data_IF_905456230322
#
_entry.id   IF_905456230322
#
_cell.length_a   1.000
_cell.length_b   1.000
_cell.length_c   1.000
_cell.angle_alpha   90.00
_cell.angle_beta   90.00
_cell.angle_gamma   90.00
#
_symmetry.space_group_name_H-M   'P 1'
#
loop_
_entity.id
_entity.type
_entity.pdbx_description
1 polymer ?
#
# COMPACT_ATOMS: atom_id res chain seq x y z
N UNK A 1 -24.86 10.17 4.38
CA UNK A 1 -24.24 8.87 3.11
C UNK A 1 -23.20 9.42 3.85
N UNK A 2 -23.00 8.08 4.78
CA UNK A 2 -20.83 7.92 5.45
C UNK A 2 -20.26 7.51 4.11
N UNK A 3 -19.49 8.46 3.37
CA UNK A 3 -18.58 8.48 2.53
C UNK A 3 -17.30 7.56 3.20
N UNK A 4 -17.03 6.55 3.28
CA UNK A 4 -16.12 5.71 3.90
C UNK A 4 -15.01 6.10 3.88
N UNK A 5 -14.38 5.79 4.67
CA UNK A 5 -12.59 6.92 4.44
C UNK A 5 -12.31 5.29 3.93
N UNK A 6 -12.41 5.26 2.79
CA UNK A 6 -11.17 4.43 2.04
C UNK A 6 -10.07 4.36 1.85
N UNK A 7 -9.59 3.64 3.17
CA UNK A 7 -8.09 3.70 3.92
C UNK A 7 -6.99 3.97 2.32
N UNK A 8 -5.70 4.92 2.44
CA UNK A 8 -4.67 4.57 1.54
C UNK A 8 -4.35 3.24 1.01
N UNK A 9 -4.43 2.14 2.03
CA UNK A 9 -4.04 0.74 1.27
C UNK A 9 -4.90 -0.23 1.01
N UNK A 10 -6.19 0.32 1.39
CA UNK A 10 -7.28 -0.16 -0.11
C UNK A 10 -7.34 0.01 -1.39
N UNK A 11 -6.47 1.17 -1.59
CA UNK A 11 -6.66 1.90 -3.13
C UNK A 11 -5.76 1.51 -3.47
N UNK A 12 -4.40 1.42 -2.95
CA UNK A 12 -3.56 0.72 -3.49
C UNK A 12 -3.69 -0.37 -3.80
N UNK A 13 -4.46 -1.08 -2.77
CA UNK A 13 -4.20 -2.99 -3.14
C UNK A 13 -5.53 -2.88 -4.22
N UNK A 14 -6.88 -1.96 -4.34
CA UNK A 14 -7.45 -1.89 -5.51
C UNK A 14 -6.96 -1.80 -7.15
N UNK A 15 -5.93 -1.03 -7.14
CA UNK A 15 -4.75 -0.15 -7.76
C UNK A 15 -3.86 -1.92 -8.70
N UNK A 16 -3.65 -2.39 -7.26
CA UNK A 16 -2.49 -3.58 -7.91
C UNK A 16 -3.27 -4.40 -8.41
N UNK A 17 -4.69 -5.05 -7.68
CA UNK A 17 -5.21 -6.77 -8.40
C UNK A 17 -5.82 -6.32 -9.70
N UNK A 18 -6.24 -4.91 -9.92
CA UNK A 18 -6.47 -4.35 -11.18
C UNK A 18 -5.82 -4.56 -12.40
N UNK A 19 -4.54 -3.84 -12.07
CA UNK A 19 -3.61 -3.93 -12.48
C UNK A 19 -3.03 -5.16 -13.29
N UNK A 20 -2.92 -6.20 -12.26
CA UNK A 20 -2.36 -7.60 -12.20
C UNK A 20 -3.05 -8.70 -13.30
N UNK A 21 -4.79 -8.08 -12.49
CA UNK A 21 -5.84 -8.65 -13.02
C UNK A 21 -5.81 -8.50 -14.90
N UNK A 22 -5.35 -6.80 -15.28
CA UNK A 22 -5.60 -6.51 -16.77
C UNK A 22 -4.16 -7.61 -17.30
N UNK A 23 -3.32 -7.07 -16.32
CA UNK A 23 -1.65 -7.58 -16.93
C UNK A 23 -1.60 -9.16 -17.63
N UNK A 24 -2.23 -9.83 -16.72
CA UNK A 24 -2.42 -11.34 -16.69
C UNK A 24 -3.26 -11.74 -18.04
N UNK A 25 -4.20 -11.31 -18.05
CA UNK A 25 -5.62 -11.87 -19.19
C UNK A 25 -4.64 -10.84 -20.27
N UNK A 26 -3.97 -9.75 -20.61
CA UNK A 26 -3.71 -9.13 -21.91
C UNK A 26 -2.55 -9.99 -21.87
N UNK A 27 -1.51 -10.67 -21.22
CA UNK A 27 -0.75 -11.51 -21.83
C UNK A 27 -0.93 -13.01 -22.31
N UNK A 28 -2.07 -13.55 -21.40
CA UNK A 28 -2.78 -14.06 -22.02
C UNK A 28 -3.12 -14.44 -23.21
N UNK A 29 -4.00 -13.84 -23.76
CA UNK A 29 -4.15 -13.18 -25.05
C UNK A 29 -3.06 -13.17 -25.90
N UNK A 30 -1.89 -12.28 -25.99
CA UNK A 30 -0.81 -12.16 -26.80
C UNK A 30 0.02 -13.44 -27.16
N UNK A 31 0.05 -13.80 -25.78
CA UNK A 31 0.69 -15.67 -25.71
C UNK A 31 -0.09 -16.30 -26.84
N UNK A 32 -1.44 -16.20 -26.83
CA UNK A 32 -2.37 -17.18 -27.95
C UNK A 32 -2.51 -16.45 -29.17
N UNK A 33 -2.03 -15.40 -29.26
CA UNK A 33 -2.20 -14.80 -30.60
C UNK A 33 -1.20 -15.18 -31.50
N UNK A 34 0.09 -14.87 -30.60
CA UNK A 34 1.58 -15.23 -31.28
C UNK A 34 1.94 -16.57 -31.47
N UNK A 35 1.22 -17.80 -30.96
CA UNK A 35 0.97 -18.88 -30.99
C UNK A 35 2.23 -19.75 -29.89
N UNK A 36 2.55 -19.01 -29.12
CA UNK A 36 4.16 -18.88 -28.09
C UNK A 36 3.57 -20.64 -27.03
N UNK A 37 2.37 -20.92 -27.47
CA UNK A 37 2.28 -22.77 -27.16
C UNK A 37 1.00 -22.38 -25.94
N UNK A 38 0.54 -23.57 -26.02
CA UNK A 38 -0.75 -23.87 -24.91
C UNK A 38 -0.34 -23.26 -23.24
N UNK A 39 0.79 -24.16 -23.09
CA UNK A 39 1.47 -23.74 -21.46
C UNK A 39 1.40 -22.26 -21.03
N UNK A 40 2.35 -21.37 -21.52
CA UNK A 40 2.21 -19.95 -21.17
C UNK A 40 1.04 -19.24 -21.10
N UNK A 41 -0.20 -19.79 -22.40
CA UNK A 41 -1.07 -19.10 -22.06
C UNK A 41 -2.32 -19.08 -21.53
N UNK A 42 -2.28 -20.74 -20.66
CA UNK A 42 -2.76 -21.33 -20.05
C UNK A 42 -2.39 -20.65 -18.72
N UNK A 43 -1.21 -21.14 -18.18
CA UNK A 43 -0.26 -20.19 -17.13
C UNK A 43 -0.70 -18.66 -17.04
N UNK A 44 -0.52 -17.81 -17.84
CA UNK A 44 -1.17 -16.72 -17.51
C UNK A 44 -2.11 -16.48 -17.14
N UNK A 45 -3.49 -17.04 -18.04
CA UNK A 45 -5.01 -16.95 -17.88
C UNK A 45 -5.11 -17.68 -16.37
N UNK A 46 -4.31 -18.69 -15.93
CA UNK A 46 -4.91 -19.42 -14.54
C UNK A 46 -4.23 -17.81 -13.33
N UNK A 47 -3.00 -17.18 -13.69
CA UNK A 47 -2.71 -16.29 -12.55
C UNK A 47 -3.32 -15.00 -12.87
N UNK A 48 -4.28 -14.63 -13.50
CA UNK A 48 -5.59 -13.79 -14.29
C UNK A 48 -6.51 -14.58 -13.14
N UNK A 49 -7.33 -15.84 -13.23
CA UNK A 49 -7.94 -15.86 -12.53
C UNK A 49 -7.84 -16.45 -11.03
N UNK A 50 -6.81 -16.59 -10.62
CA UNK A 50 -6.25 -16.31 -9.20
C UNK A 50 -6.40 -15.20 -8.24
N UNK A 51 -5.45 -14.03 -9.17
CA UNK A 51 -5.85 -12.93 -8.96
C UNK A 51 -6.89 -12.11 -8.84
N UNK A 52 -8.17 -12.96 -9.38
CA UNK A 52 -9.43 -12.50 -9.57
C UNK A 52 -9.71 -12.92 -8.29
N UNK A 53 -9.83 -14.11 -7.85
CA UNK A 53 -10.15 -14.95 -6.81
C UNK A 53 -9.43 -14.10 -5.24
N UNK A 54 -8.26 -13.84 -5.40
CA UNK A 54 -7.57 -12.99 -4.23
C UNK A 54 -8.14 -11.74 -4.05
N UNK A 55 -8.58 -10.91 -5.05
CA UNK A 55 -9.29 -10.08 -5.38
C UNK A 55 -10.79 -9.85 -4.45
N UNK A 56 -11.48 -11.03 -4.71
CA UNK A 56 -13.35 -10.97 -4.08
C UNK A 56 -12.55 -11.74 -2.69
N UNK A 57 -11.66 -12.33 -2.45
CA UNK A 57 -11.24 -12.69 -0.52
C UNK A 57 -10.73 -11.71 -0.07
N UNK A 58 -10.28 -10.79 -0.89
CA UNK A 58 -9.63 -9.48 -0.51
C UNK A 58 -11.05 -8.11 0.45
N UNK A 59 -12.08 -8.00 -1.03
CA UNK A 59 -13.04 -7.26 -0.59
C UNK A 59 -13.93 -8.10 0.57
N UNK A 60 -13.82 -9.48 0.85
CA UNK A 60 -14.32 -10.34 1.80
C UNK A 60 -14.35 -10.17 3.04
N UNK A 61 -12.75 -10.13 2.83
CA UNK A 61 -11.68 -10.37 4.91
C UNK A 61 -11.14 -8.76 5.04
N UNK A 62 -11.26 -8.37 4.33
CA UNK A 62 -10.12 -6.97 4.57
C UNK A 62 -8.73 -7.17 4.90
N UNK A 63 -8.72 -8.71 5.62
CA UNK A 63 -7.02 -8.63 5.79
C UNK A 63 -5.91 -8.38 5.10
N UNK A 64 -5.74 -7.08 4.58
CA UNK A 64 -4.43 -6.81 4.11
C UNK A 64 -3.08 -7.28 4.03
N UNK A 65 -2.81 -7.53 5.47
CA UNK A 65 -1.18 -8.31 5.67
C UNK A 65 -1.12 -9.91 5.23
N UNK A 66 -2.03 -10.61 5.57
CA UNK A 66 -2.01 -12.11 4.75
C UNK A 66 -2.07 -12.26 3.64
N UNK A 67 -3.13 -10.98 2.64
CA UNK A 67 -3.56 -11.22 1.58
C UNK A 67 -2.22 -10.95 0.60
N UNK A 68 -1.81 -9.65 0.72
CA UNK A 68 -0.43 -8.98 0.90
C UNK A 68 0.60 -10.00 0.55
N UNK A 69 1.03 -11.05 1.52
CA UNK A 69 1.89 -11.68 1.65
C UNK A 69 1.80 -12.50 0.43
N UNK A 70 0.38 -13.48 0.87
CA UNK A 70 -0.35 -14.79 -0.29
C UNK A 70 0.04 -14.06 -1.68
N UNK A 71 -0.07 -12.72 -1.76
CA UNK A 71 -0.02 -12.41 -3.60
C UNK A 71 1.40 -12.11 -3.81
N UNK A 72 2.19 -11.60 -2.98
CA UNK A 72 3.69 -11.42 -3.28
C UNK A 72 4.50 -12.77 -3.31
N UNK A 73 4.02 -13.60 -2.19
CA UNK A 73 4.92 -14.85 -2.35
C UNK A 73 4.49 -15.74 -3.46
N UNK A 74 3.03 -16.11 -4.39
CA UNK A 74 2.56 -16.55 -5.03
C UNK A 74 3.23 -16.17 -6.82
N UNK A 75 3.37 -14.46 -6.49
CA UNK A 75 3.77 -14.37 -7.61
C UNK A 75 5.36 -14.34 -7.72
N UNK A 76 5.97 -13.78 -7.00
CA UNK A 76 7.31 -13.77 -6.91
C UNK A 76 8.18 -15.01 -6.94
N UNK A 77 7.45 -15.87 -6.37
CA UNK A 77 8.69 -17.38 -6.06
C UNK A 77 7.53 -18.55 -6.54
N UNK A 78 6.34 -18.37 -7.57
CA UNK A 78 5.84 -19.50 -8.20
C UNK A 78 5.85 -19.08 -9.08
N UNK A 79 4.71 -18.23 -10.19
CA UNK A 79 4.60 -17.84 -10.89
C UNK A 79 5.29 -17.37 -11.53
N UNK A 80 6.65 -16.24 -11.43
CA UNK A 80 7.33 -15.47 -12.11
C UNK A 80 8.18 -17.00 -12.59
N UNK A 81 8.94 -17.90 -11.90
CA UNK A 81 9.96 -18.72 -11.85
C UNK A 81 8.97 -19.75 -13.00
N UNK A 82 8.25 -20.24 -12.94
CA UNK A 82 7.67 -20.81 -13.79
C UNK A 82 7.40 -20.29 -15.10
N UNK A 83 6.79 -19.21 -15.19
CA UNK A 83 7.35 -18.12 -16.71
C UNK A 83 8.55 -17.81 -17.29
N UNK A 84 9.57 -17.83 -16.01
CA UNK A 84 10.40 -17.59 -16.59
C UNK A 84 11.33 -18.97 -17.65
N UNK A 85 11.08 -20.13 -17.33
CA UNK A 85 11.42 -20.93 -17.56
C UNK A 85 10.27 -21.35 -18.98
N UNK A 86 9.11 -21.15 -18.87
CA UNK A 86 8.48 -21.58 -20.48
C UNK A 86 8.02 -20.85 -20.80
N UNK A 87 8.40 -19.19 -20.71
CA UNK A 87 8.24 -18.00 -21.88
C UNK A 87 9.59 -17.20 -22.00
N UNK A 88 11.02 -17.90 -22.01
CA UNK A 88 11.93 -17.46 -22.77
C UNK A 88 12.79 -17.07 -22.19
N UNK A 89 12.90 -16.93 -20.61
CA UNK A 89 13.61 -16.23 -19.55
C UNK A 89 14.15 -14.54 -20.27
N UNK A 90 15.59 -14.67 -19.62
CA UNK A 90 15.93 -12.92 -20.51
C UNK A 90 15.33 -12.55 -21.56
N UNK A 91 15.48 -13.60 -22.86
CA UNK A 91 15.15 -12.93 -23.99
C UNK A 91 13.70 -12.45 -24.33
N UNK A 92 12.73 -12.18 -23.22
CA UNK A 92 11.34 -12.20 -23.44
C UNK A 92 10.78 -11.13 -22.66
N UNK A 93 9.71 -10.46 -22.70
CA UNK A 93 9.16 -9.58 -21.84
C UNK A 93 9.18 -9.89 -20.50
N UNK A 94 9.31 -11.03 -19.85
CA UNK A 94 9.15 -11.04 -18.48
C UNK A 94 9.96 -10.72 -17.98
N UNK A 95 11.34 -10.06 -18.36
CA UNK A 95 12.06 -9.24 -17.54
C UNK A 95 11.72 -7.75 -16.76
N UNK A 96 10.60 -7.51 -17.64
CA UNK A 96 9.70 -6.34 -17.40
C UNK A 96 8.86 -6.77 -16.57
N UNK A 97 8.28 -7.29 -16.68
CA UNK A 97 6.93 -8.06 -15.56
C UNK A 97 7.55 -8.05 -14.02
N UNK A 98 9.31 -8.74 -14.10
CA UNK A 98 10.07 -9.10 -12.86
C UNK A 98 9.62 -6.96 -12.09
N UNK A 99 10.44 -6.46 -12.96
CA UNK A 99 10.52 -5.13 -12.18
C UNK A 99 8.74 -4.76 -11.81
N UNK A 100 8.30 -4.63 -12.52
CA UNK A 100 6.33 -4.05 -12.33
C UNK A 100 6.42 -4.93 -10.54
N UNK A 101 6.74 -6.39 -10.87
CA UNK A 101 6.41 -7.17 -9.33
C UNK A 101 7.49 -6.69 -8.17
N UNK A 102 9.08 -6.12 -8.13
CA UNK A 102 9.19 -5.69 -7.25
C UNK A 102 8.70 -4.39 -6.91
N UNK A 103 8.26 -3.80 -7.75
CA UNK A 103 7.29 -2.32 -7.71
C UNK A 103 5.88 -2.73 -6.48
N UNK A 104 4.81 -3.86 -7.48
CA UNK A 104 4.35 -4.29 -6.25
C UNK A 104 4.53 -5.07 -4.78
N UNK A 105 5.60 -5.49 -4.58
CA UNK A 105 6.09 -6.02 -3.33
C UNK A 105 6.46 -4.65 -2.41
N UNK A 106 7.00 -3.58 -3.52
CA UNK A 106 7.33 -2.62 -2.24
C UNK A 106 6.06 -1.68 -2.03
N UNK A 107 5.02 -1.89 -2.96
CA UNK A 107 3.74 -1.39 -2.20
C UNK A 107 2.73 -1.89 -1.75
N UNK A 108 2.72 -3.38 -1.64
CA UNK A 108 1.60 -4.18 -0.70
C UNK A 108 2.72 -4.20 0.45
N UNK A 109 3.79 -4.78 0.59
CA UNK A 109 4.47 -5.04 1.96
C UNK A 109 4.87 -3.90 2.82
N UNK A 110 5.08 -3.96 3.91
CA UNK A 110 5.51 -2.78 4.48
C UNK A 110 6.71 -3.52 5.96
N UNK A 111 7.65 -2.18 6.23
CA UNK A 111 8.15 -2.14 7.08
C UNK A 111 9.60 -3.39 6.91
N UNK A 112 9.90 -4.50 8.10
CA UNK A 112 11.13 -5.37 7.53
C UNK A 112 10.62 -6.19 6.20
N UNK A 113 9.32 -6.79 6.61
CA UNK A 113 8.58 -7.41 5.72
C UNK A 113 8.80 -7.55 4.32
N UNK A 114 8.96 -5.89 3.74
CA UNK A 114 9.05 -5.51 2.65
C UNK A 114 10.78 -6.29 2.55
N UNK A 115 11.72 -5.29 2.92
CA UNK A 115 13.10 -5.86 2.88
C UNK A 115 13.63 -7.02 2.69
N UNK A 116 13.25 -8.00 3.46
CA UNK A 116 13.25 -9.51 3.29
C UNK A 116 12.57 -9.72 1.96
N UNK A 117 12.04 -9.57 1.50
CA UNK A 117 10.79 -10.02 0.36
C UNK A 117 11.77 -9.71 -0.65
N UNK A 118 12.09 -8.20 -0.98
CA UNK A 118 12.69 -7.89 -1.96
C UNK A 118 14.02 -8.06 -1.90
N UNK A 119 14.46 -8.33 -0.93
CA UNK A 119 16.23 -8.82 -1.08
C UNK A 119 16.13 -10.49 -1.22
N UNK A 120 15.01 -11.21 -1.04
CA UNK A 120 15.15 -12.66 -1.21
C UNK A 120 14.55 -12.70 -2.90
N UNK A 121 13.97 -11.91 -2.66
CA UNK A 121 13.52 -12.26 -4.54
C UNK A 121 14.48 -11.29 -5.39
N UNK A 122 15.13 -10.18 -4.98
CA UNK A 122 16.49 -10.17 -6.13
C UNK A 122 17.17 -11.04 -6.15
N UNK A 123 17.54 -11.73 -4.63
CA UNK A 123 18.65 -13.33 -5.33
C UNK A 123 17.99 -14.53 -5.77
N UNK A 124 16.69 -14.10 -5.80
CA UNK A 124 15.87 -15.82 -6.61
C UNK A 124 16.47 -15.30 -8.08
N UNK A 125 15.61 -13.69 -8.13
CA UNK A 125 16.10 -13.54 -9.89
C UNK A 125 16.85 -13.41 -10.55
N UNK A 126 18.41 -13.44 -9.81
CA UNK A 126 19.87 -14.09 -9.41
C UNK A 126 20.59 -14.94 -9.70
N UNK A 127 19.22 -15.98 -9.25
CA UNK A 127 19.88 -17.60 -9.56
C UNK A 127 19.28 -17.86 -10.51
N UNK A 128 17.84 -17.64 -10.77
CA UNK A 128 17.06 -18.02 -12.44
C UNK A 128 18.03 -17.14 -13.39
N UNK A 129 19.02 -16.48 -13.89
CA UNK A 129 19.68 -16.21 -14.67
C UNK A 129 21.21 -16.90 -14.57
N UNK A 130 21.16 -17.09 -13.84
CA UNK A 130 22.74 -18.03 -13.66
C UNK A 130 22.69 -19.41 -14.20
N UNK A 131 21.16 -20.05 -13.66
CA UNK A 131 20.69 -20.99 -14.15
C UNK A 131 20.54 -21.12 -15.71
N UNK A 132 19.94 -20.37 -16.44
CA UNK A 132 19.05 -19.96 -17.39
C UNK A 132 21.05 -20.20 -18.40
N UNK A 133 21.59 -19.30 -17.88
CA UNK A 133 23.31 -19.09 -18.40
C UNK A 133 23.84 -20.53 -18.14
N UNK A 134 23.95 -21.20 -17.29
CA UNK A 134 24.33 -22.84 -17.25
C UNK A 134 23.52 -23.73 -18.10
N UNK A 135 22.48 -23.70 -17.90
CA UNK A 135 21.51 -24.92 -18.54
C UNK A 135 20.57 -23.83 -19.50
N UNK A 136 20.78 -23.20 -20.51
CA UNK A 136 20.26 -22.82 -21.82
C UNK A 136 19.09 -23.43 -22.18
N UNK A 137 19.26 -24.70 -22.44
CA UNK A 137 18.21 -25.63 -22.99
C UNK A 137 16.70 -25.94 -22.01
N UNK A 138 17.11 -25.51 -21.03
CA UNK A 138 16.02 -25.45 -19.88
C UNK A 138 14.84 -24.24 -20.04
N UNK A 139 15.62 -23.33 -20.94
CA UNK A 139 14.22 -22.42 -21.07
C UNK A 139 13.89 -21.97 -22.52
N UNK A 140 12.79 -22.20 -22.70
CA UNK A 140 11.96 -22.05 -24.29
C UNK A 140 12.62 -20.94 -25.08
N UNK A 141 12.40 -21.48 -26.28
CA UNK A 141 13.22 -20.72 -27.53
C UNK A 141 12.09 -19.78 -28.33
N UNK A 142 12.18 -18.93 -29.19
CA UNK A 142 11.33 -18.16 -29.67
C UNK A 142 11.14 -18.99 -31.35
N UNK A 143 9.79 -19.63 -31.83
CA UNK A 143 10.11 -19.96 -33.23
C UNK A 143 10.71 -19.02 -34.41
N UNK A 144 10.47 -17.84 -33.84
CA UNK A 144 11.23 -16.60 -34.90
C UNK A 144 11.51 -15.61 -34.13
N UNK A 145 12.46 -14.77 -34.74
CA UNK A 145 12.85 -12.97 -34.25
C UNK A 145 11.69 -12.23 -34.09
N UNK A 146 10.53 -12.19 -35.08
CA UNK A 146 9.19 -11.40 -35.21
C UNK A 146 8.28 -11.72 -34.09
N UNK A 147 8.13 -12.97 -33.85
CA UNK A 147 7.67 -13.36 -32.12
C UNK A 147 7.80 -12.27 -30.87
N UNK A 148 9.38 -12.70 -31.14
CA UNK A 148 10.10 -12.54 -30.18
C UNK A 148 9.97 -10.63 -30.09
N UNK A 149 10.11 -10.13 -31.04
CA UNK A 149 10.06 -8.43 -31.17
C UNK A 149 8.40 -8.14 -30.34
N UNK A 150 7.78 -8.84 -31.15
CA UNK A 150 6.12 -8.16 -31.18
C UNK A 150 5.81 -8.49 -29.23
N UNK A 151 6.44 -9.36 -28.62
CA UNK A 151 6.38 -9.73 -27.13
C UNK A 151 7.06 -9.11 -26.24
N UNK A 152 8.31 -9.02 -26.39
CA UNK A 152 9.22 -7.57 -25.93
C UNK A 152 8.41 -6.29 -26.09
N UNK A 153 8.26 -5.98 -27.18
CA UNK A 153 7.06 -4.88 -27.70
C UNK A 153 6.08 -4.47 -26.51
N UNK A 154 5.25 -5.74 -26.58
CA UNK A 154 3.90 -5.31 -25.96
C UNK A 154 3.85 -5.77 -24.37
N UNK A 155 4.83 -6.70 -24.00
CA UNK A 155 5.75 -6.19 -22.44
C UNK A 155 5.79 -5.28 -22.31
N UNK A 156 6.57 -4.48 -22.72
CA UNK A 156 7.53 -3.18 -22.46
C UNK A 156 6.14 -1.90 -22.68
N UNK A 157 5.39 -2.04 -23.06
CA UNK A 157 3.64 -1.32 -23.60
C UNK A 157 3.37 -1.18 -21.99
N UNK A 158 2.25 -2.87 -22.17
CA UNK A 158 1.87 -2.83 -20.65
C UNK A 158 2.77 -2.84 -19.67
N UNK A 159 3.34 -3.03 -19.14
CA UNK A 159 4.50 -2.68 -17.75
C UNK A 159 4.55 -1.51 -18.11
N UNK A 160 4.86 -0.26 -18.45
CA UNK A 160 4.70 1.46 -18.66
C UNK A 160 3.71 1.64 -18.29
N UNK A 161 2.35 0.82 -19.13
CA UNK A 161 1.05 1.81 -18.31
C UNK A 161 0.67 1.24 -17.10
N UNK A 162 1.16 -0.12 -16.90
CA UNK A 162 1.04 -0.22 -15.17
C UNK A 162 1.24 0.11 -14.37
N UNK A 163 2.88 0.60 -14.29
CA UNK A 163 4.02 1.53 -13.68
C UNK A 163 2.81 2.88 -13.65
N UNK A 164 2.67 3.14 -14.78
CA UNK A 164 1.93 4.56 -14.86
C UNK A 164 0.72 4.84 -13.74
N UNK A 165 0.00 4.01 -14.05
CA UNK A 165 -1.51 3.25 -13.46
C UNK A 165 -0.63 3.91 -12.30
N UNK A 166 0.09 2.76 -11.35
CA UNK A 166 0.84 2.25 -10.21
C UNK A 166 1.00 3.74 -9.61
N UNK A 167 1.64 4.45 -9.96
CA UNK A 167 2.13 5.64 -9.66
C UNK A 167 1.16 6.54 -9.50
N UNK A 168 0.18 6.87 -10.89
CA UNK A 168 -0.94 7.83 -10.60
C UNK A 168 -1.72 7.79 -9.10
N UNK A 169 -2.13 6.58 -9.03
CA UNK A 169 -2.78 6.15 -8.19
C UNK A 169 -2.45 6.22 -6.22
N UNK A 170 -0.83 5.79 -6.18
CA UNK A 170 -0.29 6.27 -5.12
C UNK A 170 -0.32 7.62 -5.09
N UNK A 171 0.16 8.56 -6.00
CA UNK A 171 0.37 10.00 -5.81
C UNK A 171 -0.82 10.47 -4.90
N UNK A 172 -2.02 9.65 -6.02
CA UNK A 172 -3.64 10.91 -5.83
C UNK A 172 -4.12 10.21 -4.20
N UNK A 173 -3.34 9.57 -3.88
CA UNK A 173 -3.59 8.67 -2.37
C UNK A 173 -2.79 9.00 -1.01
N UNK A 174 -1.17 9.24 -1.72
CA UNK A 174 -0.70 9.99 -1.01
C UNK A 174 -1.26 11.50 -0.66
N UNK A 175 -1.26 12.32 -2.04
CA UNK A 175 -1.78 13.77 -1.80
C UNK A 175 -2.98 14.09 -0.74
N UNK A 176 -4.12 12.92 -1.01
CA UNK A 176 -5.75 12.80 0.04
C UNK A 176 -5.46 12.72 1.11
N UNK A 177 -4.41 11.85 1.58
CA UNK A 177 -3.70 11.52 3.06
C UNK A 177 -3.27 12.87 3.87
N UNK A 178 -2.21 13.56 2.94
CA UNK A 178 -1.66 15.05 3.39
C UNK A 178 -2.51 15.67 3.78
N UNK A 179 -3.45 16.17 2.63
CA UNK A 179 -4.40 17.04 2.70
C UNK A 179 -5.32 16.94 4.06
N UNK A 180 -5.80 15.50 4.03
CA UNK A 180 -6.63 15.14 5.50
C UNK A 180 -5.62 15.25 7.03
N UNK A 181 -3.95 14.85 6.69
CA UNK A 181 -3.14 15.26 7.93
C UNK A 181 -3.10 16.56 8.75
N UNK A 182 -2.93 17.70 7.26
CA UNK A 182 -3.35 19.34 7.91
C UNK A 182 -4.42 19.42 7.83
N UNK A 183 -5.40 18.99 7.40
CA UNK A 183 -6.83 19.34 8.34
C UNK A 183 -7.10 19.11 9.57
N UNK A 184 -6.83 18.24 10.33
CA UNK A 184 -6.42 17.84 11.40
C UNK A 184 -5.30 18.31 12.05
N UNK A 185 -4.37 18.61 11.81
CA UNK A 185 -3.73 19.68 12.70
C UNK A 185 -3.86 21.19 12.86
N UNK A 186 -4.77 21.63 11.60
CA UNK A 186 -5.43 22.76 11.89
C UNK A 186 -6.55 22.57 12.85
N UNK A 187 -7.39 21.82 12.90
CA UNK A 187 -8.23 21.89 13.65
C UNK A 187 -7.66 20.90 14.92
N UNK A 188 -7.00 20.71 15.38
CA UNK A 188 -5.87 20.19 16.78
C UNK A 188 -5.52 21.89 16.86
N UNK A 189 -4.87 22.92 16.06
CA UNK A 189 -4.80 24.33 16.72
C UNK A 189 -5.52 24.96 16.83
N UNK A 190 -6.94 24.97 16.48
CA UNK A 190 -8.18 25.98 16.88
C UNK A 190 -8.73 24.99 18.64
N UNK A 191 -8.69 23.69 18.47
CA UNK A 191 -9.07 23.11 19.88
C UNK A 191 -7.97 23.61 20.60
N UNK A 192 -6.39 24.05 20.27
CA UNK A 192 -5.54 23.83 21.79
C UNK A 192 -5.89 25.80 22.05
N UNK A 193 -6.06 26.68 20.89
CA UNK A 193 -6.80 28.07 21.25
C UNK A 193 -7.80 27.80 22.30
N UNK A 194 -8.70 26.98 21.96
CA UNK A 194 -9.76 27.39 22.77
C UNK A 194 -9.67 26.58 24.42
N UNK A 195 -9.15 25.73 24.68
CA UNK A 195 -8.40 25.44 25.56
C UNK A 195 -7.72 26.19 26.54
N UNK A 196 -6.88 26.73 26.17
CA UNK A 196 -5.94 27.64 26.85
C UNK A 196 -6.76 29.23 27.02
N UNK A 197 -7.88 29.59 26.16
CA UNK A 197 -8.58 30.48 26.48
C UNK A 197 -9.33 30.02 28.08
N UNK A 198 -9.80 28.77 27.21
CA UNK A 198 -10.97 28.49 28.69
C UNK A 198 -10.06 28.39 30.73
N UNK A 199 -8.84 27.48 29.87
CA UNK A 199 -7.56 27.91 31.23
C UNK A 199 -7.66 29.38 31.99
N UNK A 200 -7.27 30.48 31.05
CA UNK A 200 -7.23 31.45 31.55
C UNK A 200 -8.45 32.40 32.21
N UNK A 201 -9.73 31.82 31.58
CA UNK A 201 -10.77 32.26 31.70
C UNK A 201 -10.94 31.07 33.60
N UNK A 202 -10.28 30.11 33.79
CA UNK A 202 -10.12 29.56 34.54
C UNK A 202 -9.30 29.99 36.03
N UNK A 203 -8.20 30.63 35.14
CA UNK A 203 -7.47 30.68 36.50
C UNK A 203 -7.79 31.81 37.49
N UNK A 204 -8.56 33.13 36.18
CA UNK A 204 -8.92 34.41 36.90
C UNK A 204 -10.16 33.70 37.70
N UNK A 205 -11.36 32.91 37.81
CA UNK A 205 -12.47 32.53 38.53
C UNK A 205 -11.67 31.88 39.97
N UNK A 206 -10.73 31.24 39.70
CA UNK A 206 -10.11 30.53 40.85
C UNK A 206 -9.27 32.01 41.48
N UNK A 207 -8.86 33.21 41.00
CA UNK A 207 -8.46 33.93 41.93
C UNK A 207 -8.87 35.13 42.53
N UNK A 208 -10.30 35.06 41.60
CA UNK A 208 -11.49 35.75 42.56
C UNK A 208 -11.81 34.91 43.38
N UNK A 209 -12.09 33.49 43.33
CA UNK A 209 -12.82 32.69 44.86
C UNK A 209 -12.26 33.03 45.77
N UNK A 210 -10.53 33.01 45.85
CA UNK A 210 -10.01 33.13 46.55
C UNK A 210 -9.90 34.48 47.51
N UNK A 211 -9.88 35.07 46.66
CA UNK A 211 -10.15 36.62 47.40
C UNK A 211 -11.24 36.79 47.86
N UNK A 212 -12.42 36.14 47.36
CA UNK A 212 -13.61 36.25 47.90
C UNK A 212 -13.65 35.27 49.30
N UNK A 213 -12.79 34.10 49.49
CA UNK A 213 -12.87 33.56 50.51
C UNK A 213 -11.90 34.25 51.56
N UNK A 214 -10.87 34.76 50.99
CA UNK A 214 -9.60 35.56 51.96
C UNK A 214 -10.75 36.65 52.99
N UNK A 215 -11.73 37.10 51.97
CA UNK A 215 -12.26 38.31 52.53
C UNK A 215 -13.53 37.93 53.92
N UNK A 216 -13.80 36.56 52.83
CA UNK A 216 -15.29 35.65 54.28
C UNK A 216 -14.22 35.41 55.54
N UNK A 217 -13.29 35.20 55.06
CA UNK A 217 -12.50 34.41 56.49
C UNK A 217 -11.97 36.01 57.46
N UNK A 218 -11.16 36.87 56.59
CA UNK A 218 -11.30 38.21 57.75
C UNK A 218 -12.48 38.45 57.91
N UNK A 219 -13.52 39.10 57.67
CA UNK A 219 -15.01 39.13 58.39
C UNK A 219 -15.28 37.95 59.68
N UNK A 220 -15.26 36.55 59.53
CA UNK A 220 -15.58 36.28 60.51
C UNK A 220 -14.91 36.44 61.74
N UNK A 221 -13.57 36.34 61.69
CA UNK A 221 -12.38 36.74 62.34
C UNK A 221 -12.82 38.31 63.39
N UNK A 222 -13.08 39.16 62.85
CA UNK A 222 -13.72 40.60 63.21
C UNK A 222 -15.03 39.99 63.75
N UNK A 223 -16.24 39.36 63.25
CA UNK A 223 -17.25 38.65 63.36
C UNK A 223 -17.52 38.48 65.58
N UNK A 224 -16.32 37.26 65.47
CA UNK A 224 -15.68 36.86 66.27
C UNK A 224 -15.41 37.31 67.65
N UNK A 225 -14.13 38.59 67.40
CA UNK A 225 -13.57 39.62 68.22
C UNK A 225 -14.91 40.15 68.83
N UNK A 226 -15.83 40.49 67.94
CA UNK A 226 -16.69 41.45 68.64
C UNK A 226 -17.78 40.83 69.39
N UNK A 227 -18.12 39.53 69.22
CA UNK A 227 -18.80 38.56 70.04
C UNK A 227 -17.83 38.60 71.07
N UNK A 228 -16.99 38.48 71.11
CA UNK A 228 -15.92 37.92 72.54
C UNK A 228 -15.60 39.51 73.76
N UNK A 229 -16.04 40.54 72.97
CA UNK A 229 -16.13 41.83 73.39
C UNK A 229 -17.51 42.37 74.40
N UNK A 230 -18.89 41.69 73.86
CA UNK A 230 -19.90 41.82 74.25
C UNK A 230 -19.94 40.70 75.26
N UNK A 231 -19.49 39.63 75.18
CA UNK A 231 -19.94 39.05 76.66
C UNK A 231 -18.73 39.45 77.91
#
# INVERSE_FOLDING_TARGET
MKEGNISLRHRIFNAVFLVGICMSFSCSLINWLLGLGLLPTVLTALCGIITVGLYVAFRKTRNYEVLSLIVVVFLSFVFFPIMWLFAGGTYTSISYYIIVNAGIIALLLVGLKRKIVLFLFTLFVGTLMIIEYKIPDLVFEYGSPLERYIDISFGLFICLLSIAVLIAVLIDSYMEELRKSKLYLARLEEKNKVIEAKNRMLEKSNAEFMRAKEKEEKLNKLLKEEKQKLE
#
